data_IF_501877507943
#
_entry.id   IF_501877507943
#
_cell.length_a   1.000
_cell.length_b   1.000
_cell.length_c   1.000
_cell.angle_alpha   90.00
_cell.angle_beta   90.00
_cell.angle_gamma   90.00
#
_symmetry.space_group_name_H-M   'P 1'
#
loop_
_entity.id
_entity.type
_entity.pdbx_description
1 polymer ?
#
# COMPACT_ATOMS: atom_id res chain seq x y z
N UNK A 1 -29.31 -10.73 -0.73
CA UNK A 1 -27.73 -11.28 -1.71
C UNK A 1 -26.76 -11.08 -0.33
N UNK A 2 -26.57 -12.01 0.22
CA UNK A 2 -25.67 -11.92 1.23
C UNK A 2 -24.30 -11.71 0.54
N UNK A 3 -23.74 -10.80 0.96
CA UNK A 3 -22.60 -10.15 0.69
C UNK A 3 -21.57 -11.06 1.26
N UNK A 4 -20.74 -11.73 0.84
CA UNK A 4 -19.82 -12.78 1.98
C UNK A 4 -18.55 -11.62 2.40
N UNK A 5 -19.04 -11.31 3.82
CA UNK A 5 -18.10 -10.73 4.39
C UNK A 5 -16.95 -11.84 4.54
N UNK A 6 -15.58 -12.13 3.64
CA UNK A 6 -14.78 -12.47 3.73
C UNK A 6 -13.90 -11.60 4.42
N UNK A 7 -12.61 -11.95 5.16
CA UNK A 7 -11.76 -10.83 5.64
C UNK A 7 -10.49 -10.71 4.19
N UNK A 8 -10.92 -9.29 3.76
CA UNK A 8 -10.05 -8.81 2.80
C UNK A 8 -8.92 -8.50 3.21
N UNK A 9 -7.65 -9.28 2.28
CA UNK A 9 -6.38 -9.35 2.50
C UNK A 9 -5.78 -9.46 1.05
N UNK A 10 -4.70 -8.71 1.42
CA UNK A 10 -4.04 -8.85 0.27
C UNK A 10 -2.60 -9.13 0.74
N UNK A 11 -1.28 -9.49 0.00
CA UNK A 11 -0.03 -9.88 0.49
C UNK A 11 1.02 -9.29 0.61
N UNK A 12 0.78 -8.12 -0.42
CA UNK A 12 2.26 -7.40 -0.60
C UNK A 12 2.82 -7.45 -1.89
N UNK A 13 2.62 -8.11 -2.69
CA UNK A 13 3.01 -9.02 -4.24
C UNK A 13 2.06 -8.19 -5.18
N UNK A 14 2.98 -7.08 -5.71
CA UNK A 14 2.12 -6.24 -6.88
C UNK A 14 1.96 -7.27 -7.93
N UNK A 15 0.92 -6.75 -8.65
CA UNK A 15 1.05 -8.15 -9.66
C UNK A 15 0.95 -7.16 -11.14
N UNK A 16 0.80 -5.75 -10.97
CA UNK A 16 0.19 -4.87 -12.47
C UNK A 16 0.37 -3.24 -11.52
N UNK A 17 1.45 -2.42 -12.17
CA UNK A 17 1.60 -1.36 -12.34
C UNK A 17 0.52 -0.88 -13.26
N UNK A 18 -0.21 0.01 -12.43
CA UNK A 18 -1.59 0.89 -12.85
C UNK A 18 -1.07 1.81 -13.49
N UNK A 19 -2.15 2.94 -14.20
CA UNK A 19 -2.20 4.02 -14.40
C UNK A 19 -3.32 4.73 -14.13
N UNK A 20 -3.11 6.13 -13.28
CA UNK A 20 -4.65 7.21 -13.10
C UNK A 20 -4.80 7.76 -14.33
N UNK A 21 -6.13 7.46 -14.43
CA UNK A 21 -6.62 8.17 -15.55
C UNK A 21 -7.25 9.35 -15.34
N UNK A 22 -7.81 9.81 -14.56
CA UNK A 22 -8.39 10.74 -13.36
C UNK A 22 -8.97 10.56 -12.06
N UNK A 23 -8.13 11.52 -11.27
CA UNK A 23 -8.75 12.11 -9.83
C UNK A 23 -10.37 12.79 -9.93
N UNK A 24 -11.34 12.86 -9.63
CA UNK A 24 -12.29 13.80 -9.67
C UNK A 24 -12.83 14.05 -8.51
N UNK A 25 -12.81 15.18 -8.11
CA UNK A 25 -13.34 15.53 -6.67
C UNK A 25 -15.31 16.64 -6.80
N UNK A 26 -15.86 16.13 -6.12
CA UNK A 26 -17.22 16.83 -6.30
C UNK A 26 -17.46 16.80 -4.90
N UNK A 27 -18.35 17.45 -4.61
CA UNK A 27 -19.23 18.26 -3.18
C UNK A 27 -19.65 16.92 -2.31
N UNK A 28 -19.98 15.72 -3.22
CA UNK A 28 -20.18 14.52 -2.22
C UNK A 28 -19.40 13.52 -2.11
N UNK A 29 -18.77 13.41 -3.58
CA UNK A 29 -17.53 12.15 -3.63
C UNK A 29 -16.30 12.24 -4.27
N UNK A 30 -15.65 11.68 -3.83
CA UNK A 30 -14.11 11.73 -4.89
C UNK A 30 -13.72 10.02 -5.51
N UNK A 31 -13.39 10.24 -6.75
CA UNK A 31 -13.67 9.31 -7.90
C UNK A 31 -12.09 8.57 -8.50
N UNK A 32 -11.85 8.12 -8.62
CA UNK A 32 -10.33 7.60 -8.71
C UNK A 32 -10.35 6.41 -10.16
N UNK A 33 -10.59 7.11 -11.27
CA UNK A 33 -10.31 6.10 -12.31
C UNK A 33 -8.91 5.47 -12.49
N UNK A 34 -8.47 4.42 -12.77
CA UNK A 34 -7.13 3.59 -12.99
C UNK A 34 -7.25 2.79 -14.43
N UNK A 35 -6.09 2.92 -15.43
CA UNK A 35 -6.20 1.56 -16.05
C UNK A 35 -5.30 0.42 -15.53
N UNK A 36 -5.61 -0.38 -15.85
CA UNK A 36 -5.09 -1.30 -15.56
C UNK A 36 -5.18 -2.98 -15.88
N UNK A 37 -5.14 -2.91 -17.18
CA UNK A 37 -5.90 -4.29 -18.02
C UNK A 37 -5.79 -5.79 -17.79
N UNK A 38 -4.58 -5.80 -16.96
CA UNK A 38 -4.28 -7.25 -16.41
C UNK A 38 -5.12 -7.44 -15.05
N UNK A 39 -5.18 -6.52 -14.15
CA UNK A 39 -6.52 -6.78 -12.83
C UNK A 39 -7.52 -6.46 -13.34
N UNK A 40 -8.09 -5.30 -14.56
CA UNK A 40 -9.43 -5.19 -14.52
C UNK A 40 -9.81 -6.95 -15.21
N UNK A 41 -9.27 -7.49 -16.03
CA UNK A 41 -9.92 -9.05 -16.34
C UNK A 41 -10.00 -9.63 -15.53
N UNK A 42 -9.69 -9.46 -14.28
CA UNK A 42 -9.89 -10.55 -12.88
C UNK A 42 -11.03 -9.81 -11.92
N UNK A 43 -11.24 -8.71 -11.93
CA UNK A 43 -11.87 -8.31 -10.88
C UNK A 43 -13.24 -7.94 -11.76
N UNK A 44 -14.22 -7.86 -10.43
CA UNK A 44 -15.55 -7.59 -10.94
C UNK A 44 -15.80 -6.62 -9.87
N UNK A 45 -16.99 -5.69 -10.07
CA UNK A 45 -17.86 -4.60 -9.64
C UNK A 45 -18.29 -5.24 -7.83
N UNK A 46 -17.84 -4.66 -7.00
CA UNK A 46 -17.96 -5.10 -5.27
C UNK A 46 -16.10 -6.02 -5.09
N UNK A 47 -15.72 -6.27 -5.93
CA UNK A 47 -14.51 -6.58 -5.23
C UNK A 47 -13.52 -5.58 -5.02
N UNK A 48 -12.69 -5.80 -3.80
CA UNK A 48 -11.39 -5.13 -3.33
C UNK A 48 -10.26 -5.11 -4.26
N UNK A 49 -9.50 -4.05 -4.50
CA UNK A 49 -8.36 -3.91 -4.99
C UNK A 49 -7.53 -2.59 -4.38
N UNK A 50 -6.26 -3.37 -4.22
CA UNK A 50 -5.32 -2.51 -3.48
C UNK A 50 -4.63 -1.76 -4.62
N UNK A 51 -4.69 -0.48 -4.42
CA UNK A 51 -4.02 0.50 -5.14
C UNK A 51 -3.33 1.46 -4.16
N UNK A 52 -1.42 1.26 -3.96
CA UNK A 52 -0.65 1.46 -3.75
C UNK A 52 -0.77 1.28 -2.13
N UNK A 53 -1.35 0.35 -1.55
CA UNK A 53 -1.21 -0.55 -0.44
C UNK A 53 -2.71 0.23 0.07
N UNK A 54 -3.35 0.84 -0.59
CA UNK A 54 -4.81 1.23 -0.39
C UNK A 54 -6.12 0.56 -0.67
N UNK A 55 -6.73 -0.07 0.07
CA UNK A 55 -8.07 -1.03 -0.38
C UNK A 55 -9.24 -0.27 -1.10
N UNK A 56 -9.65 -0.20 -1.76
CA UNK A 56 -10.86 -0.16 -2.44
C UNK A 56 -11.58 -0.60 -3.01
N UNK A 57 -13.01 -0.15 -2.67
CA UNK A 57 -13.93 -1.33 -3.53
C UNK A 57 -14.33 -0.79 -5.03
N UNK A 58 -13.88 -1.46 -6.07
CA UNK A 58 -14.64 -1.11 -7.51
C UNK A 58 -16.20 -1.30 -7.51
N UNK A 59 -16.45 -0.11 -7.90
CA UNK A 59 -17.52 1.02 -8.19
C UNK A 59 -18.25 0.67 -9.71
N UNK A 60 -17.06 0.50 -10.57
CA UNK A 60 -17.41 0.39 -11.98
C UNK A 60 -16.35 -0.55 -12.24
N UNK A 61 -16.56 -0.94 -13.72
CA UNK A 61 -15.03 -1.41 -14.36
C UNK A 61 -16.08 -1.60 -16.08
N UNK A 62 -14.84 -1.40 -17.02
CA UNK A 62 -14.58 -1.16 -18.57
C UNK A 62 -13.55 -1.34 -19.42
N UNK A 63 -13.48 -1.71 -20.21
CA UNK A 63 -12.38 -1.74 -21.22
C UNK A 63 -11.02 -1.57 -20.58
N UNK A 64 -10.53 -2.41 -20.11
CA UNK A 64 -9.62 -2.32 -18.86
C UNK A 64 -9.13 -1.01 -17.59
N UNK A 65 -10.11 -1.00 -17.12
CA UNK A 65 -10.29 0.32 -16.22
C UNK A 65 -11.17 0.02 -15.44
N UNK A 66 -10.91 0.47 -13.91
CA UNK A 66 -11.90 0.34 -12.64
C UNK A 66 -12.14 1.42 -12.06
N UNK A 67 -13.15 1.60 -11.33
CA UNK A 67 -13.17 3.19 -10.67
C UNK A 67 -13.75 2.57 -9.38
N UNK A 68 -13.17 3.80 -8.38
CA UNK A 68 -13.32 3.81 -6.78
C UNK A 68 -13.67 5.09 -6.55
N UNK A 69 -14.84 4.95 -5.44
CA UNK A 69 -14.94 5.48 -4.80
C UNK A 69 -13.98 5.78 -3.72
N UNK A 70 -13.92 7.19 -3.57
CA UNK A 70 -12.56 7.20 -2.41
C UNK A 70 -13.64 7.94 -1.23
N UNK A 71 -13.33 7.61 0.36
CA UNK A 71 -13.31 8.17 1.50
C UNK A 71 -12.71 9.14 2.05
N UNK A 72 -13.19 10.15 2.55
CA UNK A 72 -12.19 11.43 2.99
C UNK A 72 -10.96 10.96 3.74
N UNK A 73 -11.60 10.03 4.55
CA UNK A 73 -9.91 9.38 5.20
C UNK A 73 -8.98 8.69 4.61
N UNK A 74 -9.20 8.01 3.50
CA UNK A 74 -8.45 7.38 2.34
C UNK A 74 -7.49 8.53 1.65
N UNK A 75 -7.86 9.89 1.38
CA UNK A 75 -7.67 10.91 0.77
C UNK A 75 -6.15 11.37 2.14
N UNK A 76 -6.71 11.69 3.11
CA UNK A 76 -6.24 12.23 4.20
C UNK A 76 -4.94 11.01 4.95
N UNK A 77 -4.96 10.04 4.88
CA UNK A 77 -4.33 9.34 5.45
C UNK A 77 -3.28 8.45 3.82
N UNK A 78 -3.11 8.73 2.95
CA UNK A 78 -2.82 8.28 1.79
C UNK A 78 -2.29 9.02 0.70
N UNK A 79 -1.22 8.78 0.00
CA UNK A 79 -0.88 9.60 -1.03
C UNK A 79 -1.72 9.47 -2.53
N UNK A 80 -3.40 8.78 -2.46
CA UNK A 80 -3.71 8.97 -3.17
C UNK A 80 -4.52 10.30 -3.99
N UNK A 81 -4.78 10.91 -2.44
CA UNK A 81 -5.17 12.63 -2.91
C UNK A 81 -4.38 13.20 -3.72
N UNK A 82 -2.50 13.02 -4.03
CA UNK A 82 -1.90 13.94 -5.00
C UNK A 82 -1.68 13.06 -6.21
N UNK A 83 -2.17 12.15 -6.31
CA UNK A 83 -2.45 11.41 -7.96
C UNK A 83 -2.69 12.27 -8.56
N UNK A 84 -2.20 12.37 -10.01
CA UNK A 84 -2.60 12.99 -10.96
C UNK A 84 -2.42 12.13 -12.37
N UNK A 85 -3.19 12.48 -13.49
CA UNK A 85 -3.53 11.54 -14.58
C UNK A 85 -2.29 11.07 -15.19
N UNK A 86 -1.76 9.79 -15.01
CA UNK A 86 -0.73 9.28 -16.07
C UNK A 86 0.16 8.71 -14.55
N UNK A 87 0.32 9.17 -13.32
CA UNK A 87 0.94 8.62 -12.66
C UNK A 87 0.87 7.24 -12.86
N UNK A 88 1.63 6.09 -11.93
CA UNK A 88 1.71 5.15 -11.72
C UNK A 88 1.53 4.56 -10.10
N UNK A 89 0.73 3.56 -10.40
CA UNK A 89 -0.07 2.87 -8.91
C UNK A 89 -0.01 1.26 -9.22
N UNK A 90 0.61 1.30 -7.75
CA UNK A 90 0.98 -0.55 -7.81
C UNK A 90 -0.61 -0.89 -7.51
N UNK A 91 -0.75 -2.15 -8.36
CA UNK A 91 -1.93 -2.79 -8.36
C UNK A 91 -1.95 -4.63 -7.64
N UNK A 92 -2.86 -4.54 -6.42
CA UNK A 92 -2.98 -5.62 -6.20
C UNK A 92 -4.28 -6.07 -6.40
N UNK A 93 -4.88 -8.09 -6.25
CA UNK A 93 -6.29 -8.24 -6.28
C UNK A 93 -6.12 -8.72 -4.36
N UNK A 94 -7.54 -8.92 -3.66
CA UNK A 94 -7.53 -9.42 -2.61
C UNK A 94 -7.12 -11.16 -2.92
N UNK A 95 -6.44 -11.38 -1.59
CA UNK A 95 -5.86 -12.78 -1.72
C UNK A 95 -7.37 -14.12 -2.15
N UNK A 96 -7.29 -14.51 -2.72
CA UNK A 96 -8.01 -15.93 -2.91
C UNK A 96 -8.09 -16.62 -1.52
N UNK A 97 -9.01 -17.27 -0.66
CA UNK A 97 -8.75 -18.57 -0.24
C UNK A 97 -7.80 -19.65 -0.45
N UNK A 98 -7.79 -19.96 -2.02
CA UNK A 98 -6.72 -20.79 -1.95
C UNK A 98 -5.38 -20.32 -2.57
N UNK A 99 -5.35 -19.14 -2.02
CA UNK A 99 -4.24 -18.70 -2.71
C UNK A 99 -2.96 -18.52 -1.82
N UNK A 100 -1.41 -18.48 -2.35
CA UNK A 100 -0.47 -18.46 -1.46
C UNK A 100 -0.47 -16.39 -0.65
N UNK A 101 0.02 -16.83 0.70
CA UNK A 101 0.55 -15.93 1.19
C UNK A 101 2.32 -15.94 1.08
N UNK A 102 2.57 -15.32 -0.32
CA UNK A 102 4.11 -15.22 -0.21
C UNK A 102 4.63 -13.70 0.17
N UNK A 103 4.21 -12.88 0.98
CA UNK A 103 4.68 -11.63 1.64
C UNK A 103 4.43 -11.95 2.72
N UNK A 104 3.31 -10.72 3.74
CA UNK A 104 2.97 -10.98 5.06
C UNK A 104 1.24 -10.66 4.49
N UNK A 105 0.86 -10.08 5.58
CA UNK A 105 -0.41 -9.61 6.18
C UNK A 105 -0.73 -8.57 5.60
N UNK A 106 -1.01 -7.80 4.67
CA UNK A 106 -1.75 -6.63 4.42
C UNK A 106 -2.97 -6.25 4.26
N UNK A 107 -3.36 -5.48 5.12
CA UNK A 107 -4.70 -5.46 4.91
C UNK A 107 -5.70 -4.23 3.87
N UNK A 108 -4.32 -3.74 3.20
CA UNK A 108 -5.00 -2.46 2.83
C UNK A 108 -5.55 -1.34 3.45
N UNK A 109 -5.27 -1.13 4.96
CA UNK A 109 -5.43 -0.30 5.24
C UNK A 109 -3.98 0.91 6.02
N UNK A 110 -3.82 1.41 5.35
CA UNK A 110 -2.68 2.73 4.93
C UNK A 110 -2.80 3.25 6.60
N UNK A 111 -1.80 3.18 7.04
CA UNK A 111 -1.64 3.77 8.81
C UNK A 111 -1.38 5.05 8.13
N UNK A 112 -0.10 5.66 7.17
CA UNK A 112 0.15 6.92 7.45
C UNK A 112 0.90 7.13 5.91
N UNK A 113 1.52 8.16 5.72
CA UNK A 113 2.69 8.83 4.93
C UNK A 113 3.99 8.94 5.18
N UNK A 114 4.84 8.66 4.92
CA UNK A 114 6.19 9.31 5.06
C UNK A 114 6.66 9.75 3.67
N UNK A 115 8.13 10.78 3.91
CA UNK A 115 9.00 10.83 2.62
C UNK A 115 9.82 10.13 2.72
N UNK A 116 9.82 9.84 0.81
CA UNK A 116 11.62 9.12 1.08
C UNK A 116 12.53 10.41 1.10
N UNK A 117 14.00 9.45 1.59
CA UNK A 117 14.56 10.96 2.03
C UNK A 117 15.52 11.25 1.31
N UNK A 118 16.21 9.36 1.09
CA UNK A 118 17.21 8.94 0.27
C UNK A 118 17.00 7.94 -0.65
N UNK A 119 17.97 7.89 -1.75
CA UNK A 119 17.79 6.66 -2.92
C UNK A 119 19.54 6.45 -3.45
N UNK A 120 19.87 5.22 -2.87
CA UNK A 120 21.05 4.80 -3.38
C UNK A 120 21.71 3.60 -3.91
N UNK A 121 21.63 3.36 -5.65
CA UNK A 121 21.79 2.40 -5.92
C UNK A 121 23.34 1.56 -5.17
N UNK A 122 23.26 0.18 -5.38
CA UNK A 122 24.27 -0.60 -5.06
C UNK A 122 24.77 -1.49 -6.06
N UNK A 123 25.28 -1.49 -6.58
CA UNK A 123 24.97 -2.85 -7.54
C UNK A 123 23.82 -2.99 -8.45
N UNK A 124 23.29 -3.84 -8.18
CA UNK A 124 21.84 -4.10 -9.37
C UNK A 124 20.50 -3.64 -8.57
N UNK A 125 20.87 -3.36 -6.68
CA UNK A 125 19.62 -3.17 -5.79
C UNK A 125 19.33 -1.66 -5.92
N UNK A 126 18.34 -1.11 -5.01
CA UNK A 126 18.45 0.05 -4.59
C UNK A 126 17.71 0.05 -3.25
N UNK A 127 18.61 1.26 -2.58
CA UNK A 127 17.92 1.28 -1.25
C UNK A 127 17.22 2.71 -0.95
N UNK A 128 16.35 2.40 -0.09
CA UNK A 128 15.13 3.51 -0.14
C UNK A 128 15.16 4.05 1.29
N UNK A 129 15.45 4.47 2.03
CA UNK A 129 15.54 5.56 3.02
C UNK A 129 14.34 6.00 3.50
N UNK A 130 13.17 5.66 4.02
CA UNK A 130 12.14 6.72 4.20
C UNK A 130 11.85 7.17 5.81
N UNK A 131 11.58 8.57 5.51
CA UNK A 131 11.13 9.07 6.74
C UNK A 131 10.78 7.48 7.98
N UNK A 132 10.87 8.38 9.08
CA UNK A 132 9.90 7.54 10.12
C UNK A 132 9.58 8.50 11.40
N UNK A 133 8.17 8.69 10.84
CA UNK A 133 7.50 9.12 12.35
C UNK A 133 7.30 8.66 13.10
N UNK A 134 7.70 9.65 14.59
CA UNK A 134 7.60 9.11 15.91
C UNK A 134 6.66 8.53 16.34
N UNK A 135 5.35 8.51 16.14
CA UNK A 135 3.97 7.72 16.50
C UNK A 135 4.48 6.23 16.18
N UNK A 136 4.52 6.14 14.42
CA UNK A 136 4.90 4.71 14.18
C UNK A 136 6.28 3.98 14.34
N UNK A 137 7.34 4.49 15.00
CA UNK A 137 8.73 4.37 15.28
C UNK A 137 8.43 2.93 16.32
N UNK A 138 7.84 2.65 16.91
CA UNK A 138 7.24 0.76 18.04
C UNK A 138 6.66 0.27 16.75
N UNK A 139 6.59 0.54 15.61
CA UNK A 139 6.04 -1.14 14.78
C UNK A 139 7.09 -1.26 13.64
N UNK A 140 7.92 -0.35 13.89
CA UNK A 140 9.19 -0.63 12.71
C UNK A 140 10.56 -1.27 13.18
N UNK A 141 10.58 -2.75 13.20
CA UNK A 141 11.65 -3.31 13.78
C UNK A 141 12.65 -3.81 12.69
N UNK A 142 14.08 -3.65 12.94
CA UNK A 142 15.16 -4.54 12.18
C UNK A 142 14.88 -5.95 11.50
N UNK A 143 14.53 -6.45 10.40
CA UNK A 143 14.19 -7.25 9.77
C UNK A 143 13.06 -7.66 10.18
N UNK A 144 12.09 -6.88 10.21
CA UNK A 144 10.54 -6.86 10.07
C UNK A 144 9.81 -6.87 8.76
N UNK A 145 8.37 -7.18 8.73
CA UNK A 145 8.09 -6.66 7.44
C UNK A 145 7.08 -5.73 7.29
N UNK A 146 7.27 -4.38 6.24
CA UNK A 146 6.25 -3.34 6.16
C UNK A 146 6.00 -3.48 4.77
N UNK A 147 4.69 -2.31 4.33
CA UNK A 147 4.04 -2.38 3.36
C UNK A 147 4.38 -0.95 3.01
N UNK A 148 5.07 -1.11 1.93
CA UNK A 148 5.51 0.72 0.81
C UNK A 148 4.70 0.68 -0.31
N UNK A 149 3.99 1.59 -0.49
CA UNK A 149 2.81 1.62 -1.42
C UNK A 149 2.08 0.36 -2.04
N UNK A 150 1.76 -0.10 -1.04
CA UNK A 150 1.85 -1.80 -1.09
C UNK A 150 2.73 -3.09 -1.73
N UNK A 151 3.77 -3.05 -1.58
CA UNK A 151 5.08 -3.93 -1.62
C UNK A 151 5.03 -4.34 -0.45
N UNK A 152 5.08 -5.44 -0.02
CA UNK A 152 5.92 -6.39 0.89
C UNK A 152 7.32 -6.08 1.17
N UNK A 153 7.91 -5.54 1.99
CA UNK A 153 9.36 -5.62 1.82
C UNK A 153 9.78 -5.86 3.51
N UNK A 154 11.19 -6.04 3.65
CA UNK A 154 12.23 -6.48 4.85
C UNK A 154 13.13 -5.02 5.03
N UNK A 155 12.21 -4.65 5.96
CA UNK A 155 13.20 -3.49 7.16
C UNK A 155 14.84 -4.11 6.97
N UNK A 156 15.36 -2.98 6.75
CA UNK A 156 16.88 -3.64 5.79
C UNK A 156 18.16 -2.67 7.40
N UNK A 157 17.26 -1.24 7.78
CA UNK A 157 17.82 -1.01 9.23
C UNK A 157 17.13 0.19 9.38
N UNK A 158 16.86 0.87 10.88
CA UNK A 158 16.34 1.54 12.00
C UNK A 158 17.12 2.23 12.19
N UNK A 159 16.77 3.61 12.30
CA UNK A 159 17.42 5.09 13.17
C UNK A 159 16.61 5.92 13.54
N UNK A 160 16.54 6.83 14.39
CA UNK A 160 15.89 7.27 15.06
C UNK A 160 14.74 8.14 14.45
N UNK A 161 14.88 8.74 12.72
CA UNK A 161 14.30 9.60 12.48
C UNK A 161 13.79 8.67 10.84
N UNK A 162 14.69 7.85 10.19
CA UNK A 162 14.57 7.15 9.57
C UNK A 162 14.58 5.51 9.16
N UNK A 163 13.63 4.62 8.29
CA UNK A 163 14.14 3.02 8.11
C UNK A 163 14.62 2.95 6.89
N UNK A 164 15.38 1.92 6.50
CA UNK A 164 16.07 1.69 5.16
C UNK A 164 14.75 0.12 4.64
N UNK A 165 14.74 0.32 3.34
CA UNK A 165 14.60 -1.27 2.94
C UNK A 165 15.58 -1.19 1.69
N UNK A 166 16.09 -2.72 0.86
CA UNK A 166 16.39 -2.97 0.00
C UNK A 166 15.51 -3.39 -0.83
N UNK A 167 15.74 -2.83 -2.35
CA UNK A 167 14.60 -3.10 -3.10
C UNK A 167 15.32 -3.95 -4.41
N UNK A 168 15.53 -4.96 -5.10
CA UNK A 168 16.18 -6.06 -6.07
C UNK A 168 15.48 -5.26 -7.51
N UNK A 169 16.20 -5.64 -8.31
CA UNK A 169 15.87 -4.71 -10.27
C UNK A 169 14.10 -5.75 -9.85
N UNK A 170 13.94 -7.02 -10.00
CA UNK A 170 12.89 -7.75 -10.13
C UNK A 170 11.32 -7.22 -9.87
N UNK A 171 11.60 -6.27 -8.17
CA UNK A 171 10.72 -5.26 -7.96
C UNK A 171 10.34 -4.09 -8.30
N UNK A 172 11.69 -3.25 -8.12
CA UNK A 172 11.63 -2.26 -9.52
C UNK A 172 10.71 -2.50 -10.32
N UNK A 173 11.33 -3.35 -11.46
CA UNK A 173 10.45 -3.76 -12.89
C UNK A 173 9.48 -3.53 -12.33
N UNK A 174 8.66 -3.99 -11.39
CA UNK A 174 7.42 -4.67 -11.51
C UNK A 174 6.14 -3.79 -10.69
N UNK A 175 6.99 -3.07 -9.88
CA UNK A 175 6.21 -1.78 -8.86
C UNK A 175 6.73 -0.40 -9.28
N UNK A 176 6.10 0.61 -8.49
CA UNK A 176 6.24 2.14 -8.88
C UNK A 176 7.45 2.32 -8.00
N UNK A 177 8.03 1.47 -7.02
CA UNK A 177 9.22 1.77 -6.09
C UNK A 177 10.26 2.31 -7.37
N UNK A 178 10.48 1.58 -8.48
CA UNK A 178 11.74 1.97 -9.32
C UNK A 178 11.57 3.65 -9.92
N UNK A 179 10.37 4.23 -9.62
CA UNK A 179 10.13 5.95 -10.14
C UNK A 179 10.12 6.97 -8.86
N UNK A 180 10.40 5.94 -7.95
CA UNK A 180 10.56 7.14 -6.80
C UNK A 180 11.77 8.10 -6.68
N UNK A 181 11.11 9.22 -6.18
CA UNK A 181 12.49 10.21 -6.35
C UNK A 181 12.75 10.62 -4.20
N UNK A 182 13.53 11.77 -4.27
CA UNK A 182 13.50 11.76 -2.76
C UNK A 182 12.61 13.04 -2.76
N UNK A 183 12.27 12.80 -1.46
CA UNK A 183 11.00 13.87 -1.12
C UNK A 183 9.22 13.53 -1.79
N UNK A 184 9.03 12.38 -2.66
CA UNK A 184 8.00 11.57 -3.25
C UNK A 184 7.33 10.92 -1.57
N UNK A 185 6.14 10.98 -1.53
CA UNK A 185 5.16 10.53 -0.35
C UNK A 185 5.11 9.08 -0.96
N UNK A 186 5.20 8.00 -0.05
CA UNK A 186 4.91 6.99 0.19
C UNK A 186 3.87 6.11 0.99
N UNK A 187 2.92 5.74 0.75
CA UNK A 187 1.95 5.15 1.74
C UNK A 187 2.87 3.77 2.70
N UNK A 188 2.38 3.71 3.96
CA UNK A 188 2.92 2.63 4.85
C UNK A 188 2.11 2.18 5.45
N UNK A 189 2.32 0.61 5.52
CA UNK A 189 0.62 0.04 6.15
C UNK A 189 2.04 -0.77 7.39
N UNK A 190 1.99 -0.66 8.82
CA UNK A 190 2.49 -1.49 9.47
C UNK A 190 2.24 -3.20 9.55
N UNK A 191 3.01 -4.41 9.94
CA UNK A 191 2.51 -5.29 10.32
C UNK A 191 1.40 -5.41 11.15
N UNK A 192 0.25 -5.93 10.50
CA UNK A 192 -0.94 -6.05 12.11
C UNK A 192 -0.77 -6.46 12.98
N UNK A 193 0.20 -7.48 12.94
CA UNK A 193 0.85 -8.20 14.31
C UNK A 193 1.64 -7.23 15.33
N UNK A 194 2.24 -6.35 14.59
CA UNK A 194 2.70 -5.45 15.72
C UNK A 194 1.90 -4.78 16.77
N UNK A 195 0.59 -4.71 16.11
CA UNK A 195 -0.44 -3.31 16.12
C UNK A 195 -1.17 -4.65 17.48
N UNK A 196 -2.07 -5.60 17.41
CA UNK A 196 -2.01 -6.65 17.98
C UNK A 196 -1.34 -6.75 19.16
N UNK A 197 -0.17 -6.96 19.21
CA UNK A 197 0.71 -6.92 20.54
C UNK A 197 1.33 -5.53 21.55
N UNK A 198 0.85 -4.08 20.60
CA UNK A 198 0.53 -2.95 21.41
C UNK A 198 -0.27 -3.49 22.29
N UNK A 199 -1.66 -3.02 21.46
CA UNK A 199 -2.91 -3.29 22.01
C UNK A 199 -2.93 -4.66 23.40
N UNK A 200 -2.41 -5.32 22.97
CA UNK A 200 -2.39 -6.50 24.46
C UNK A 200 -1.54 -6.01 25.64
N UNK A 201 -0.10 -5.58 25.07
CA UNK A 201 0.52 -4.98 26.19
C UNK A 201 -0.13 -3.73 27.10
N UNK A 202 -0.74 -2.78 25.99
CA UNK A 202 -1.22 -1.71 26.92
C UNK A 202 -2.43 -2.07 27.89
N UNK A 203 -3.06 -3.10 27.72
CA UNK A 203 -3.97 -3.42 28.28
C UNK A 203 -3.57 -4.02 29.62
N UNK A 204 -2.67 -5.01 30.05
CA UNK A 204 -2.09 -5.93 30.95
C UNK A 204 -1.52 -4.30 31.68
N UNK A 205 -1.02 -3.20 31.18
CA UNK A 205 -0.68 -2.17 32.25
C UNK A 205 -1.80 -1.41 32.89
N UNK A 206 -2.98 -1.81 32.57
CA UNK A 206 -4.20 -0.79 33.52
C UNK A 206 -4.96 -1.67 34.53
N UNK A 207 -4.13 -2.96 34.83
CA UNK A 207 -4.69 -3.67 35.92
C UNK A 207 -3.74 -3.61 37.03
N UNK A 208 -2.55 -3.07 37.25
CA UNK A 208 -2.39 -2.51 38.62
C UNK A 208 -2.49 -1.16 38.63
#
# INVERSE_FOLDING_TARGET
MIVSLLPIMFTGLVREVGQVVWLRRSDRIVQLLVKGPRTATRVRVGESVSVNGCCLTVTAQREGQFMFDLLAESLDRTNLGHLKPGHPVNLERALRVDGRLGGHFVQGHVDGTAQVVALEEKGPDLRIDIALPEEFARYVVYKGSIAINGVSLTVAAVNPSDFSVWVIPHTLENTNLGDLEAGDLVNLEFDILAKYVERLLETRGTER
#
